data_IF_320328257650
#
_entry.id   IF_320328257650
#
_cell.length_a   1.000
_cell.length_b   1.000
_cell.length_c   1.000
_cell.angle_alpha   90.00
_cell.angle_beta   90.00
_cell.angle_gamma   90.00
#
_symmetry.space_group_name_H-M   'P 1'
#
loop_
_entity.id
_entity.type
_entity.pdbx_description
1 polymer ?
#
# COMPACT_ATOMS: atom_id res chain seq x y z
N UNK A 1 30.23 -15.49 5.34
CA UNK A 1 30.36 -14.46 5.16
C UNK A 1 29.35 -14.01 3.84
N UNK A 2 28.35 -14.68 3.07
CA UNK A 2 27.40 -14.96 2.48
C UNK A 2 26.17 -14.52 2.99
N UNK A 3 25.92 -15.34 4.27
CA UNK A 3 24.53 -14.60 4.60
C UNK A 3 23.92 -13.19 4.95
N UNK A 4 25.29 -12.20 5.51
CA UNK A 4 24.87 -10.86 5.31
C UNK A 4 24.88 -10.19 4.26
N UNK A 5 25.47 -10.99 3.32
CA UNK A 5 25.34 -10.30 1.86
C UNK A 5 24.19 -10.07 1.22
N UNK A 6 23.59 -11.41 1.40
CA UNK A 6 22.06 -11.61 1.08
C UNK A 6 20.75 -11.16 1.85
N UNK A 7 21.47 -10.64 3.04
CA UNK A 7 19.94 -9.89 4.18
C UNK A 7 20.18 -8.54 3.61
N UNK A 8 21.44 -8.24 3.05
CA UNK A 8 21.50 -6.26 2.69
C UNK A 8 20.74 -6.23 1.71
N UNK A 9 20.91 -7.50 0.61
CA UNK A 9 20.80 -7.22 -0.63
C UNK A 9 19.15 -7.24 -0.81
N UNK A 10 18.52 -7.87 0.24
CA UNK A 10 16.78 -8.15 0.44
C UNK A 10 16.27 -7.21 1.25
N UNK A 11 16.92 -6.51 1.95
CA UNK A 11 16.44 -5.26 2.58
C UNK A 11 16.54 -4.36 1.90
N UNK A 12 17.58 -4.28 0.89
CA UNK A 12 17.96 -2.60 -0.05
C UNK A 12 16.56 -2.95 -1.08
N UNK A 13 16.17 -4.35 -1.67
CA UNK A 13 15.32 -5.05 -3.10
C UNK A 13 13.76 -4.33 -2.01
N UNK A 14 13.58 -4.42 -0.85
CA UNK A 14 12.39 -4.07 -0.48
C UNK A 14 12.11 -2.80 0.34
N UNK A 15 13.02 -2.27 0.39
CA UNK A 15 12.93 -0.61 0.67
C UNK A 15 13.05 0.23 -0.63
N UNK A 16 13.38 -0.44 -1.57
CA UNK A 16 13.59 0.28 -3.10
C UNK A 16 11.92 0.17 -3.58
N UNK A 17 11.54 -1.10 -3.12
CA UNK A 17 9.99 -1.60 -3.97
C UNK A 17 9.08 -0.89 -2.98
N UNK A 18 9.34 -0.37 -1.76
CA UNK A 18 8.14 0.12 -0.54
C UNK A 18 8.23 1.95 -0.77
N UNK A 19 9.36 2.21 -1.17
CA UNK A 19 9.98 3.64 -1.46
C UNK A 19 9.27 4.82 -2.47
N UNK A 20 8.73 4.10 -3.75
CA UNK A 20 8.28 4.42 -4.83
C UNK A 20 6.94 5.72 -4.43
N UNK A 21 7.06 5.30 -2.88
CA UNK A 21 5.72 6.48 -2.41
C UNK A 21 6.19 7.99 -2.20
N UNK A 22 7.44 8.57 -2.37
CA UNK A 22 8.21 9.39 -1.53
C UNK A 22 8.59 9.95 -2.50
N UNK A 23 9.12 9.51 -3.82
CA UNK A 23 10.19 10.40 -4.66
C UNK A 23 9.73 10.67 -5.86
N UNK A 24 8.41 11.20 -5.95
CA UNK A 24 7.58 12.06 -7.28
C UNK A 24 7.53 13.41 -6.79
N UNK A 25 8.73 13.63 -7.63
CA UNK A 25 8.41 15.78 -7.96
C UNK A 25 7.44 15.76 -8.46
N UNK A 26 5.97 16.51 -8.04
CA UNK A 26 5.23 16.08 -8.84
C UNK A 26 4.80 16.94 -9.77
N UNK A 27 5.00 16.34 -11.15
CA UNK A 27 4.84 16.72 -12.67
C UNK A 27 3.41 17.69 -12.34
N UNK A 28 3.67 18.89 -13.20
CA UNK A 28 2.38 19.77 -13.31
C UNK A 28 1.12 18.52 -13.69
N UNK A 29 1.20 18.00 -14.37
CA UNK A 29 0.06 16.96 -14.77
C UNK A 29 -0.31 15.94 -13.56
N UNK A 30 0.57 15.33 -12.68
CA UNK A 30 0.03 14.80 -11.44
C UNK A 30 -0.53 15.93 -10.49
N UNK A 31 -0.19 17.54 -10.59
CA UNK A 31 -1.30 18.29 -9.67
C UNK A 31 -2.38 18.60 -10.10
N UNK A 32 -3.08 17.89 -11.27
CA UNK A 32 -4.46 18.63 -11.91
C UNK A 32 -4.35 19.29 -12.73
N UNK A 33 -3.03 19.76 -13.64
CA UNK A 33 -2.74 21.02 -14.26
C UNK A 33 -2.21 21.08 -15.21
N UNK A 34 -1.86 21.65 -16.53
CA UNK A 34 -1.34 21.87 -17.55
C UNK A 34 -0.14 22.96 -17.65
N UNK A 35 0.74 22.52 -18.59
CA UNK A 35 1.69 23.42 -18.67
C UNK A 35 1.82 24.63 -19.87
N UNK A 36 1.00 25.91 -19.30
CA UNK A 36 1.08 27.17 -20.47
C UNK A 36 2.36 27.61 -20.10
N UNK A 37 2.30 28.76 -21.29
CA UNK A 37 3.41 29.71 -21.61
C UNK A 37 3.66 30.50 -20.21
N UNK A 38 4.88 31.11 -20.03
CA UNK A 38 4.33 32.20 -18.48
C UNK A 38 4.27 33.51 -19.01
N UNK A 39 4.04 33.59 -20.17
CA UNK A 39 3.04 35.18 -20.69
C UNK A 39 1.46 34.94 -20.74
N UNK A 40 0.99 33.82 -20.70
CA UNK A 40 -0.54 33.50 -20.49
C UNK A 40 -0.66 33.66 -19.42
N UNK A 41 -2.17 34.48 -18.98
CA UNK A 41 -2.94 34.47 -17.58
C UNK A 41 -3.57 33.49 -17.87
N UNK A 42 -3.41 32.38 -16.20
CA UNK A 42 -3.80 31.54 -15.68
C UNK A 42 -5.36 31.70 -15.19
N UNK A 43 -6.57 31.35 -16.16
CA UNK A 43 -7.70 31.79 -15.26
C UNK A 43 -8.24 31.30 -13.87
N UNK A 44 -7.38 30.09 -13.59
CA UNK A 44 -7.96 29.47 -12.29
C UNK A 44 -6.43 29.19 -11.03
N UNK A 45 -5.91 30.13 -11.65
CA UNK A 45 -4.84 30.57 -10.88
C UNK A 45 -3.52 29.57 -10.88
N UNK A 46 -1.93 29.48 -10.61
CA UNK A 46 -1.07 28.86 -10.83
C UNK A 46 -1.02 28.01 -9.76
N UNK A 47 -0.28 26.48 -9.80
CA UNK A 47 0.44 25.50 -9.48
C UNK A 47 1.84 25.27 -8.89
N UNK A 48 2.35 24.68 -8.05
CA UNK A 48 3.46 24.86 -7.96
C UNK A 48 4.03 22.80 -8.73
N UNK A 49 4.40 23.23 -9.27
CA UNK A 49 5.51 21.50 -10.18
C UNK A 49 6.10 22.25 -11.62
N UNK A 50 6.79 21.06 -12.05
CA UNK A 50 7.81 21.18 -12.90
C UNK A 50 7.00 21.36 -14.22
N UNK A 51 7.50 21.96 -14.91
CA UNK A 51 7.24 22.34 -16.38
C UNK A 51 8.54 22.89 -17.03
N UNK A 52 8.49 22.56 -18.66
CA UNK A 52 9.64 23.16 -19.13
C UNK A 52 9.59 24.59 -19.27
N UNK A 53 11.43 24.70 -19.01
CA UNK A 53 11.71 26.17 -19.23
C UNK A 53 10.67 27.49 -20.31
N UNK A 54 10.63 28.47 -19.53
CA UNK A 54 9.73 29.36 -20.33
C UNK A 54 8.04 28.91 -20.14
N UNK A 55 7.73 27.78 -19.41
CA UNK A 55 6.23 27.53 -18.91
C UNK A 55 6.00 27.69 -18.02
N UNK A 56 4.95 27.98 -17.09
CA UNK A 56 3.99 27.64 -15.65
C UNK A 56 2.97 26.63 -15.58
N UNK A 57 2.43 25.89 -14.38
CA UNK A 57 1.82 25.12 -14.26
C UNK A 57 0.18 25.96 -14.01
N UNK A 58 -0.21 26.13 -15.05
CA UNK A 58 -2.01 26.32 -14.77
C UNK A 58 -2.74 25.87 -14.36
N UNK A 59 -3.75 26.07 -13.58
CA UNK A 59 -4.98 24.80 -13.18
C UNK A 59 -6.04 24.77 -14.52
N UNK A 60 -6.85 23.64 -14.79
CA UNK A 60 -7.81 23.17 -15.90
C UNK A 60 -9.15 23.92 -14.78
N UNK A 61 -9.92 24.18 -15.69
CA UNK A 61 -11.68 24.36 -15.34
C UNK A 61 -11.98 23.88 -14.73
N UNK A 62 -11.41 22.25 -14.33
CA UNK A 62 -12.34 21.26 -13.33
C UNK A 62 -12.01 21.68 -11.98
N UNK A 63 -11.48 22.54 -11.77
CA UNK A 63 -11.02 22.76 -10.01
C UNK A 63 -12.03 24.22 -9.58
N UNK A 64 -12.84 23.97 -8.95
CA UNK A 64 -13.59 24.53 -7.69
C UNK A 64 -13.06 23.52 -6.84
N UNK A 65 -13.11 24.01 -5.34
CA UNK A 65 -12.04 23.49 -4.59
C UNK A 65 -11.99 21.49 -3.90
N UNK A 66 -12.07 20.60 -4.93
CA UNK A 66 -12.12 19.25 -4.77
C UNK A 66 -10.88 18.51 -5.55
N UNK A 67 -10.16 19.10 -6.37
CA UNK A 67 -8.91 18.60 -7.13
C UNK A 67 -7.85 19.32 -5.64
N UNK A 68 -8.23 18.43 -4.67
CA UNK A 68 -7.22 17.85 -3.15
C UNK A 68 -6.61 16.97 -3.59
N UNK A 69 -5.56 16.69 -4.04
CA UNK A 69 -5.01 15.50 -3.84
C UNK A 69 -4.96 14.21 -2.80
N UNK A 70 -5.49 14.78 -1.82
CA UNK A 70 -6.33 14.28 -0.76
C UNK A 70 -7.70 13.11 -1.44
N UNK A 71 -8.18 13.40 -2.34
CA UNK A 71 -9.69 12.95 -2.65
C UNK A 71 -8.96 12.30 -3.48
N UNK A 72 -10.53 10.69 -3.63
CA UNK A 72 -10.49 10.28 -4.61
C UNK A 72 -11.02 10.01 -5.64
N UNK A 73 -12.31 10.92 -5.74
CA UNK A 73 -12.39 12.00 -7.32
C UNK A 73 -12.83 13.61 -7.28
N UNK A 74 -12.54 13.94 -7.72
CA UNK A 74 -12.34 15.70 -7.83
C UNK A 74 -14.09 16.00 -7.99
N UNK A 75 -14.92 15.49 -8.47
CA UNK A 75 -16.45 15.79 -8.36
C UNK A 75 -17.29 15.39 -7.39
N UNK A 76 -17.11 14.75 -6.12
CA UNK A 76 -17.64 14.32 -4.97
C UNK A 76 -16.40 14.20 -3.91
N UNK A 77 -17.40 15.22 -2.93
CA UNK A 77 -16.14 15.33 -1.64
C UNK A 77 -16.48 14.44 -0.75
N UNK A 78 -17.61 13.67 -1.01
CA UNK A 78 -17.95 12.19 -0.34
C UNK A 78 -17.36 10.93 -0.77
N UNK A 79 -16.37 11.00 -1.72
CA UNK A 79 -15.76 9.74 -2.46
C UNK A 79 -14.55 9.06 -2.10
N UNK A 80 -14.36 9.82 -0.35
CA UNK A 80 -13.08 8.84 0.34
C UNK A 80 -11.64 10.32 0.10
N UNK A 81 -10.69 9.79 1.02
CA UNK A 81 -9.59 10.13 1.47
C UNK A 81 -8.40 9.49 0.45
N UNK A 82 -7.56 9.83 -0.70
CA UNK A 82 -6.17 9.49 -1.01
C UNK A 82 -5.21 9.52 0.13
N UNK A 83 -5.07 7.76 0.68
CA UNK A 83 -3.79 7.56 1.18
C UNK A 83 -2.90 6.60 0.64
N UNK A 84 -2.32 6.27 1.26
CA UNK A 84 -1.37 5.47 0.94
C UNK A 84 -1.44 4.42 1.00
N UNK A 85 -1.96 3.68 0.72
CA UNK A 85 -2.84 2.74 0.66
C UNK A 85 -4.14 2.36 0.02
N UNK A 86 -4.25 3.62 -0.94
CA UNK A 86 -5.41 4.01 -1.94
C UNK A 86 -6.52 4.36 -1.48
N UNK A 87 -7.51 4.65 -1.90
CA UNK A 87 -9.15 5.37 -1.62
C UNK A 87 -9.77 4.77 -0.76
N UNK A 88 -10.05 5.31 0.48
CA UNK A 88 -10.84 5.20 1.40
C UNK A 88 -12.00 5.73 1.01
N UNK A 89 -12.96 5.46 0.74
CA UNK A 89 -14.48 5.82 0.77
C UNK A 89 -14.90 6.19 2.17
N UNK A 90 -14.97 7.16 2.55
CA UNK A 90 -15.67 7.23 3.69
C UNK A 90 -17.39 7.13 3.70
N UNK A 91 -17.89 7.43 2.85
CA UNK A 91 -19.10 7.81 2.31
C UNK A 91 -20.52 6.26 2.37
N UNK A 92 -19.66 4.63 2.84
CA UNK A 92 -20.25 3.87 3.16
C UNK A 92 -19.08 2.91 4.25
N UNK A 93 -19.75 2.27 5.70
CA UNK A 93 -18.87 2.04 5.87
C UNK A 93 -18.16 0.57 5.57
N UNK A 94 -19.11 -0.35 4.35
CA UNK A 94 -18.89 -1.35 4.14
C UNK A 94 -17.56 -0.91 2.83
N UNK A 95 -17.19 0.23 2.69
CA UNK A 95 -15.88 -0.25 0.85
C UNK A 95 -14.33 -0.42 1.72
N UNK A 96 -14.29 0.63 2.83
CA UNK A 96 -12.88 0.95 3.58
C UNK A 96 -12.97 -0.74 4.41
N UNK A 97 -13.42 -1.38 4.80
CA UNK A 97 -13.52 -2.74 4.97
C UNK A 97 -12.66 -3.92 4.00
N UNK A 98 -13.54 -3.94 3.47
CA UNK A 98 -12.92 -5.04 1.80
C UNK A 98 -11.98 -4.13 1.11
N UNK A 99 -11.16 -3.30 1.32
CA UNK A 99 -10.30 -2.31 1.14
C UNK A 99 -8.94 -2.79 1.62
N UNK A 100 -9.18 -2.56 3.65
CA UNK A 100 -8.17 -2.71 4.18
C UNK A 100 -7.82 -4.23 4.38
N UNK A 101 -8.83 -5.20 4.23
CA UNK A 101 -8.59 -6.85 4.01
C UNK A 101 -7.91 -7.14 3.02
N UNK A 102 -8.16 -6.45 1.52
CA UNK A 102 -7.57 -6.99 0.53
C UNK A 102 -5.83 -6.40 0.67
N UNK A 103 -5.83 -5.42 1.92
CA UNK A 103 -4.11 -4.69 1.61
C UNK A 103 -3.80 -5.64 2.69
N UNK A 104 -4.41 -6.51 3.69
CA UNK A 104 -3.92 -7.02 4.60
C UNK A 104 -3.38 -8.23 4.61
N UNK A 105 -4.47 -8.87 4.01
CA UNK A 105 -4.12 -10.04 3.35
C UNK A 105 -2.85 -10.18 2.00
N UNK A 106 -2.77 -9.21 1.82
CA UNK A 106 -1.79 -8.82 0.44
C UNK A 106 -0.22 -8.46 1.09
N UNK A 107 -0.38 -7.64 2.08
CA UNK A 107 0.71 -7.15 2.30
C UNK A 107 1.46 -8.39 3.65
N UNK A 108 0.09 -9.07 4.07
CA UNK A 108 0.75 -10.22 5.67
C UNK A 108 1.31 -11.41 4.84
N UNK A 109 0.45 -11.73 3.98
CA UNK A 109 1.31 -12.91 2.67
C UNK A 109 2.42 -12.15 2.47
N UNK A 110 2.69 -11.38 1.74
CA UNK A 110 3.97 -11.08 1.30
C UNK A 110 5.41 -10.74 1.83
N UNK A 111 4.74 -10.32 3.47
CA UNK A 111 5.62 -10.67 4.91
C UNK A 111 5.91 -11.79 4.95
N UNK A 112 4.78 -12.88 5.29
CA UNK A 112 5.58 -14.00 5.26
C UNK A 112 6.15 -14.67 4.62
N UNK A 113 5.76 -14.58 3.19
CA UNK A 113 6.40 -14.72 2.39
C UNK A 113 8.29 -14.58 2.69
N UNK A 114 8.54 -13.34 2.51
CA UNK A 114 10.02 -12.85 2.79
C UNK A 114 10.38 -13.70 4.55
N UNK A 115 9.59 -13.82 5.45
CA UNK A 115 9.77 -15.21 6.61
C UNK A 115 10.20 -16.09 6.21
N UNK A 116 9.58 -17.08 5.37
CA UNK A 116 10.18 -18.16 5.12
C UNK A 116 11.11 -18.16 4.04
N UNK A 117 11.52 -17.36 3.41
CA UNK A 117 12.64 -17.86 2.60
C UNK A 117 13.94 -17.59 3.34
N UNK A 118 13.82 -16.38 4.36
CA UNK A 118 14.64 -16.07 5.45
C UNK A 118 15.31 -17.61 6.30
N UNK A 119 14.27 -17.90 6.82
CA UNK A 119 14.50 -19.23 6.99
C UNK A 119 14.95 -20.03 6.72
N UNK A 120 14.65 -20.31 5.88
CA UNK A 120 15.12 -21.46 4.74
C UNK A 120 16.53 -21.69 4.15
N UNK A 121 16.53 -19.97 3.76
CA UNK A 121 18.64 -19.86 3.83
C UNK A 121 19.33 -20.14 5.59
N UNK A 122 18.75 -19.73 6.45
CA UNK A 122 18.99 -19.78 7.82
C UNK A 122 19.10 -21.21 8.37
N UNK A 123 18.47 -22.19 7.67
CA UNK A 123 18.48 -23.60 8.00
C UNK A 123 19.41 -23.95 6.69
N UNK A 124 19.57 -23.77 5.51
CA UNK A 124 20.57 -23.80 4.39
C UNK A 124 22.05 -24.07 4.52
N UNK A 125 21.99 -22.63 5.46
CA UNK A 125 23.88 -22.54 5.53
C UNK A 125 24.18 -22.69 6.71
N UNK A 126 23.10 -23.19 8.15
CA UNK A 126 23.30 -23.71 9.50
C UNK A 126 24.87 -25.24 9.46
N UNK A 127 25.20 -25.72 7.95
CA UNK A 127 26.80 -25.94 7.90
C UNK A 127 26.86 -27.28 9.44
N UNK A 128 25.77 -28.35 9.56
CA UNK A 128 25.69 -28.80 10.84
C UNK A 128 25.54 -28.52 12.06
N UNK A 129 25.67 -26.99 12.39
CA UNK A 129 25.78 -26.36 13.58
C UNK A 129 24.06 -26.90 14.11
N UNK A 130 23.79 -27.50 15.07
CA UNK A 130 22.57 -27.68 16.08
C UNK A 130 21.93 -26.46 16.52
N UNK A 131 22.47 -25.46 16.58
CA UNK A 131 21.78 -23.60 17.17
C UNK A 131 20.98 -23.59 15.93
N UNK A 132 21.62 -23.51 15.37
CA UNK A 132 21.18 -22.79 14.16
C UNK A 132 20.04 -23.42 13.15
N UNK A 133 20.01 -24.64 13.17
CA UNK A 133 18.87 -25.44 12.64
C UNK A 133 17.21 -25.55 13.28
N UNK A 134 17.76 -25.40 15.00
CA UNK A 134 16.96 -25.25 16.33
C UNK A 134 16.14 -23.77 16.27
N UNK A 135 16.93 -22.79 15.92
CA UNK A 135 16.31 -21.55 15.37
C UNK A 135 15.96 -21.33 14.18
N UNK A 136 16.00 -21.96 13.16
CA UNK A 136 15.20 -21.90 12.06
C UNK A 136 13.83 -22.35 12.34
N UNK A 137 13.86 -23.27 12.85
CA UNK A 137 12.75 -24.32 12.96
C UNK A 137 11.93 -23.88 14.04
N UNK A 138 12.02 -23.00 15.16
CA UNK A 138 11.53 -22.01 16.10
C UNK A 138 10.97 -20.55 15.21
N UNK A 139 11.96 -20.39 14.12
CA UNK A 139 10.98 -19.27 13.30
C UNK A 139 10.27 -19.55 12.49
N UNK A 140 10.22 -20.87 11.80
CA UNK A 140 9.28 -21.29 10.52
C UNK A 140 7.86 -21.63 11.35
N UNK A 141 7.97 -22.29 12.80
CA UNK A 141 6.41 -22.61 13.59
C UNK A 141 6.02 -21.29 14.41
N UNK A 142 6.61 -19.65 14.42
CA UNK A 142 6.17 -18.81 14.60
C UNK A 142 5.51 -17.98 13.47
N UNK A 143 6.19 -18.27 11.93
CA UNK A 143 5.24 -17.97 10.92
C UNK A 143 4.26 -18.62 10.84
N UNK A 144 4.60 -20.02 10.53
CA UNK A 144 3.13 -21.12 10.23
C UNK A 144 2.21 -20.47 11.58
N UNK A 145 2.42 -20.40 12.52
CA UNK A 145 1.62 -19.78 13.27
C UNK A 145 0.82 -18.58 13.53
N UNK A 146 1.70 -17.70 13.21
CA UNK A 146 1.11 -16.30 12.63
C UNK A 146 -0.11 -16.76 11.52
N UNK A 147 0.60 -17.20 10.28
CA UNK A 147 -0.40 -17.63 9.44
C UNK A 147 -1.40 -18.05 9.48
N UNK A 148 -1.59 -19.09 10.25
CA UNK A 148 -2.94 -19.66 10.33
C UNK A 148 -3.96 -18.78 11.32
N UNK A 149 -3.21 -18.15 12.36
CA UNK A 149 -3.85 -17.26 13.07
C UNK A 149 -4.52 -16.21 11.90
N UNK A 150 -4.38 -15.42 11.54
CA UNK A 150 -4.93 -14.51 10.53
C UNK A 150 -5.89 -15.54 9.55
N UNK A 151 -5.66 -16.58 8.59
CA UNK A 151 -6.65 -17.32 8.27
C UNK A 151 -7.87 -17.41 9.34
N UNK A 152 -8.06 -17.99 10.54
CA UNK A 152 -8.74 -18.40 11.48
C UNK A 152 -9.43 -17.10 11.98
N UNK A 153 -8.53 -16.41 12.19
CA UNK A 153 -9.75 -14.92 11.93
C UNK A 153 -10.50 -14.35 11.28
N UNK A 154 -10.16 -14.83 9.99
CA UNK A 154 -11.35 -14.18 8.91
C UNK A 154 -11.84 -15.01 8.55
N UNK A 155 -11.75 -16.60 8.91
CA UNK A 155 -13.15 -17.53 9.26
C UNK A 155 -13.85 -16.82 10.50
N UNK A 156 -13.44 -16.45 11.62
CA UNK A 156 -14.37 -16.50 12.50
C UNK A 156 -15.20 -15.19 12.45
N UNK A 157 -14.59 -13.80 11.89
CA UNK A 157 -14.99 -12.63 11.48
C UNK A 157 -16.26 -12.70 10.23
N UNK A 158 -16.19 -13.74 9.44
CA UNK A 158 -17.11 -14.14 8.06
C UNK A 158 -18.32 -15.03 9.20
N UNK A 159 -18.24 -15.43 9.85
CA UNK A 159 -18.92 -16.70 10.83
C UNK A 159 -19.80 -15.58 11.41
N UNK A 160 -19.24 -14.45 12.55
CA UNK A 160 -20.02 -13.84 13.25
C UNK A 160 -20.34 -12.28 12.50
N UNK A 161 -19.93 -11.94 11.85
CA UNK A 161 -20.09 -10.74 10.60
C UNK A 161 -21.48 -10.96 9.95
N UNK A 162 -21.71 -12.29 9.33
CA UNK A 162 -22.35 -12.69 8.59
C UNK A 162 -23.55 -13.18 9.08
N UNK A 163 -23.23 -13.94 10.42
CA UNK A 163 -24.64 -14.28 10.95
C UNK A 163 -25.31 -13.74 11.77
N UNK A 164 -24.51 -12.64 12.38
CA UNK A 164 -24.92 -12.42 13.83
C UNK A 164 -25.28 -10.65 13.16
N UNK A 165 -24.35 -9.88 12.83
CA UNK A 165 -24.75 -8.70 12.68
C UNK A 165 -25.86 -8.45 11.17
N UNK A 166 -26.10 -9.62 10.05
CA UNK A 166 -26.52 -9.55 9.02
C UNK A 166 -25.85 -8.40 8.09
N UNK A 167 -24.75 -8.76 8.06
CA UNK A 167 -23.78 -8.00 6.87
C UNK A 167 -23.36 -9.00 5.98
N UNK A 168 -24.06 -9.64 5.38
CA UNK A 168 -23.74 -10.60 4.65
C UNK A 168 -24.10 -10.31 3.50
N UNK A 169 -24.65 -8.51 3.05
CA UNK A 169 -23.86 -8.08 1.99
C UNK A 169 -22.86 -6.99 1.79
N UNK A 170 -21.78 -7.34 2.85
CA UNK A 170 -20.86 -6.66 2.98
C UNK A 170 -19.47 -6.81 1.91
N UNK A 171 -19.61 -7.83 0.65
CA UNK A 171 -18.69 -7.96 -0.10
C UNK A 171 -17.48 -9.50 0.62
N UNK A 172 -17.65 -9.97 1.28
CA UNK A 172 -16.94 -10.62 2.07
C UNK A 172 -16.82 -12.06 1.64
N UNK A 173 -17.30 -12.19 0.22
CA UNK A 173 -17.91 -13.69 -0.30
C UNK A 173 -16.81 -13.33 -1.69
N UNK A 174 -15.41 -14.33 -1.35
CA UNK A 174 -14.69 -14.27 -2.88
C UNK A 174 -15.07 -13.77 -4.44
#
# INVERSE_FOLDING_TARGET
MSAKLILSLASLIFISLFLPSLSRAATCEEAGGHCALIGMRCWYGSLAGTCPALWKCCKNSGSSPINDPRFCNPTNSNSGIKTALGCLQTSNPKLLIDQIIRWAVGVGGGIAFIFIVYAGFLMATAAGDPKRIKAGQEIIVNVLGALALIVMAVVILNFIGVQILGLGGLGFNP
#
